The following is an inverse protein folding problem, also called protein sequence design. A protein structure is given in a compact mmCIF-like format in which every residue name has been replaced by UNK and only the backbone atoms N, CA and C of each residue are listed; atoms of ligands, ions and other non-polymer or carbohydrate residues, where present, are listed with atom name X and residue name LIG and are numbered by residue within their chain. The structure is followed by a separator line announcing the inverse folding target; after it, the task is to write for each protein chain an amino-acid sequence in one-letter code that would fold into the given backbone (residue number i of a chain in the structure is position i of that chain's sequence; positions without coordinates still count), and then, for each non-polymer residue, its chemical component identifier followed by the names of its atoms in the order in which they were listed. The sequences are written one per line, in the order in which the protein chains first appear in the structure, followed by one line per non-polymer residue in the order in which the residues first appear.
data_IF_180260106081
#
_entry.id   IF_180260106081
#
_cell.length_a   1.000
_cell.length_b   1.000
_cell.length_c   1.000
_cell.angle_alpha   90.00
_cell.angle_beta   90.00
_cell.angle_gamma   90.00
#
_symmetry.space_group_name_H-M   'P 1'
#
loop_
_entity.id
_entity.type
_entity.pdbx_description
1 polymer ?
#
# COMPACT_ATOMS: atom_id res chain seq x y z
N UNK A 1 -13.91 -24.29 0.95
CA UNK A 1 -12.61 -24.34 0.88
C UNK A 1 -11.94 -23.68 2.27
N UNK A 2 -11.02 -24.41 3.08
CA UNK A 2 -10.33 -23.35 4.11
C UNK A 2 -9.11 -22.99 3.15
N UNK A 3 -9.04 -21.67 3.98
CA UNK A 3 -7.15 -21.01 3.28
C UNK A 3 -6.62 -20.43 4.40
N UNK A 4 -5.66 -20.57 4.29
CA UNK A 4 -4.85 -20.32 5.59
C UNK A 4 -3.91 -19.26 5.34
N UNK A 5 -4.04 -17.54 5.42
CA UNK A 5 -2.70 -16.52 5.32
C UNK A 5 -2.22 -16.53 6.22
N UNK A 6 -1.02 -16.55 5.91
CA UNK A 6 0.36 -16.42 6.71
C UNK A 6 1.23 -15.03 6.37
N UNK A 7 1.45 -14.42 7.35
CA UNK A 7 1.81 -12.71 6.97
C UNK A 7 2.49 -12.83 8.81
N UNK A 8 3.76 -12.40 8.20
CA UNK A 8 4.36 -11.33 9.55
C UNK A 8 4.07 -9.96 10.18
N UNK A 9 3.49 -9.90 11.45
CA UNK A 9 2.65 -9.19 11.48
C UNK A 9 3.53 -7.93 12.44
N UNK A 10 3.30 -6.58 12.07
CA UNK A 10 4.68 -5.59 12.49
C UNK A 10 3.52 -4.55 12.75
N UNK A 11 2.10 -4.30 12.36
CA UNK A 11 1.69 -3.15 12.89
C UNK A 11 0.81 -2.82 11.57
N UNK A 12 0.20 -2.20 11.49
CA UNK A 12 -1.15 -1.46 10.05
C UNK A 12 -0.28 -0.89 9.06
N UNK A 13 0.47 -1.87 8.19
CA UNK A 13 0.92 -1.04 7.21
C UNK A 13 0.18 -1.57 5.76
N UNK A 14 0.34 -1.55 4.63
CA UNK A 14 -0.03 -1.65 3.15
C UNK A 14 -0.54 -3.25 3.20
N UNK A 15 -0.03 -3.92 3.00
CA UNK A 15 -0.04 -5.21 3.33
C UNK A 15 -1.17 -6.03 4.58
N UNK A 16 -0.75 -5.07 5.82
CA UNK A 16 -1.36 -5.68 6.50
C UNK A 16 -3.39 -5.13 6.35
N UNK A 17 -3.55 -3.87 6.13
CA UNK A 17 -4.61 -3.16 5.34
C UNK A 17 -5.19 -4.02 4.38
N UNK A 18 -4.48 -4.48 3.02
CA UNK A 18 -4.89 -5.71 2.30
C UNK A 18 -5.50 -7.01 3.39
N UNK A 19 -5.05 -7.24 4.04
CA UNK A 19 -5.67 -8.72 4.85
C UNK A 19 -6.47 -8.38 5.51
N UNK A 20 -6.71 -7.27 6.20
CA UNK A 20 -8.10 -6.93 6.88
C UNK A 20 -9.36 -6.65 5.85
N UNK A 21 -9.08 -6.08 4.84
CA UNK A 21 -10.20 -5.85 3.43
C UNK A 21 -10.36 -7.35 3.45
N UNK A 22 -9.38 -8.38 2.43
CA UNK A 22 -9.66 -9.43 1.91
C UNK A 22 -10.17 -10.35 2.55
N UNK A 23 -9.62 -10.69 3.57
CA UNK A 23 -10.03 -12.07 4.38
C UNK A 23 -11.84 -11.85 4.55
N UNK A 24 -12.40 -10.72 5.27
CA UNK A 24 -13.74 -10.84 5.22
C UNK A 24 -14.39 -10.69 3.77
N UNK A 25 -13.99 -10.09 2.65
CA UNK A 25 -14.27 -10.43 1.73
C UNK A 25 -13.94 -11.81 0.67
N UNK A 26 -13.18 -12.63 1.11
CA UNK A 26 -13.58 -13.65 0.56
C UNK A 26 -14.48 -14.54 1.85
N UNK A 27 -14.25 -14.19 3.17
CA UNK A 27 -15.39 -15.20 3.85
C UNK A 27 -16.91 -14.90 3.18
N UNK A 28 -17.19 -14.12 2.94
CA UNK A 28 -18.19 -13.86 2.03
C UNK A 28 -18.94 -14.45 0.71
N UNK A 29 -17.57 -15.10 0.16
CA UNK A 29 -17.34 -15.50 -0.92
C UNK A 29 -17.58 -17.52 -0.70
N UNK A 30 -17.78 -17.75 0.41
CA UNK A 30 -17.91 -18.90 1.19
C UNK A 30 -16.81 -20.08 1.28
N UNK A 31 -15.59 -18.71 0.96
CA UNK A 31 -14.01 -19.39 1.35
C UNK A 31 -14.06 -19.24 2.75
N UNK A 32 -13.46 -20.30 3.94
CA UNK A 32 -12.97 -20.19 5.21
C UNK A 32 -11.28 -19.83 5.18
N UNK A 33 -11.01 -18.42 5.28
CA UNK A 33 -9.99 -17.58 5.28
C UNK A 33 -9.72 -17.72 6.69
N UNK A 34 -8.52 -18.26 7.29
CA UNK A 34 -7.82 -18.28 8.90
C UNK A 34 -6.50 -17.27 8.21
N UNK A 35 -6.07 -16.40 9.36
CA UNK A 35 -5.01 -15.69 9.48
C UNK A 35 -3.79 -16.63 10.38
N UNK A 36 -3.00 -16.95 9.71
CA UNK A 36 -1.48 -17.23 10.69
C UNK A 36 -1.48 -16.28 11.05
N UNK A 37 -0.69 -15.35 12.37
CA UNK A 37 0.03 -14.42 12.30
C UNK A 37 1.35 -14.64 12.76
N UNK A 38 2.32 -14.33 12.18
CA UNK A 38 4.15 -14.52 12.25
C UNK A 38 4.46 -13.35 13.28
N UNK A 39 3.88 -13.08 14.59
CA UNK A 39 3.96 -12.29 15.63
C UNK A 39 5.70 -11.09 15.76
N UNK A 40 6.30 -10.72 15.13
CA UNK A 40 7.49 -9.81 16.05
C UNK A 40 6.95 -9.64 17.25
N UNK A 41 7.66 -10.21 18.54
CA UNK A 41 7.88 -9.63 19.61
C UNK A 41 8.14 -8.09 19.90
N UNK A 42 8.97 -7.46 19.17
CA UNK A 42 9.54 -6.22 19.29
C UNK A 42 8.32 -5.21 18.84
N UNK A 43 7.55 -5.61 18.33
CA UNK A 43 6.33 -4.73 17.84
C UNK A 43 5.08 -5.49 18.91
N UNK A 44 4.02 -4.34 18.65
CA UNK A 44 2.73 -4.62 19.42
C UNK A 44 1.90 -4.19 18.06
N UNK A 45 1.42 -5.62 17.70
CA UNK A 45 -0.28 -5.48 16.54
C UNK A 45 -1.12 -5.66 16.91
N UNK A 46 -1.65 -5.21 18.46
CA UNK A 46 -2.50 -5.35 18.87
C UNK A 46 -3.89 -4.57 17.94
N UNK A 47 -3.59 -3.62 17.89
CA UNK A 47 -4.63 -2.60 16.88
C UNK A 47 -5.18 -3.60 15.05
N UNK A 48 -4.21 -4.20 14.84
CA UNK A 48 -4.09 -5.08 13.61
C UNK A 48 -5.21 -6.25 14.01
N UNK A 49 -4.92 -7.06 14.98
CA UNK A 49 -6.22 -7.85 15.47
C UNK A 49 -7.63 -7.48 15.99
N UNK A 50 -7.40 -6.43 16.83
CA UNK A 50 -8.73 -5.94 17.31
C UNK A 50 -9.46 -5.43 15.83
N UNK A 51 -8.48 -5.12 14.44
CA UNK A 51 -9.52 -4.82 13.60
C UNK A 51 -9.70 -5.77 12.68
N UNK A 52 -9.44 -7.02 12.89
CA UNK A 52 -9.55 -8.44 12.20
C UNK A 52 -11.06 -8.63 12.56
N UNK A 53 -11.71 -9.00 11.63
CA UNK A 53 -12.91 -10.12 11.91
C UNK A 53 -12.67 -11.62 11.54
N UNK A 54 -11.72 -12.17 11.09
CA UNK A 54 -12.07 -13.73 10.73
C UNK A 54 -11.10 -14.36 11.89
N UNK A 55 -11.51 -15.75 12.29
CA UNK A 55 -10.42 -16.42 12.67
C UNK A 55 -8.71 -15.85 12.71
N UNK A 56 -8.10 -15.83 13.91
CA UNK A 56 -6.44 -16.00 13.82
C UNK A 56 -6.20 -16.93 15.08
N UNK A 57 -4.59 -17.22 14.53
CA UNK A 57 -4.24 -17.69 15.36
C UNK A 57 -2.82 -17.06 15.28
N UNK A 58 -1.97 -16.50 16.02
CA UNK A 58 -1.03 -15.93 16.68
C UNK A 58 0.27 -16.67 16.68
N UNK A 59 1.35 -16.55 16.26
CA UNK A 59 2.63 -17.63 16.19
C UNK A 59 3.90 -16.25 16.94
N UNK A 60 4.19 -16.62 18.26
CA UNK A 60 5.69 -15.80 18.12
C UNK A 60 6.61 -15.96 17.52
N UNK A 61 7.13 -15.02 16.74
CA UNK A 61 8.26 -15.27 15.79
C UNK A 61 9.49 -14.11 16.06
N UNK A 62 10.02 -14.54 17.04
CA UNK A 62 11.24 -13.68 17.76
C UNK A 62 12.72 -13.65 16.99
N UNK A 63 13.21 -14.07 15.74
CA UNK A 63 14.07 -14.33 14.79
C UNK A 63 13.79 -14.48 13.37
N UNK A 64 14.32 -14.05 12.47
CA UNK A 64 13.93 -14.39 11.52
C UNK A 64 14.20 -15.97 10.95
N UNK A 65 15.01 -16.51 11.35
CA UNK A 65 15.49 -17.67 11.30
C UNK A 65 14.67 -18.43 12.82
N UNK A 66 13.68 -19.40 12.73
CA UNK A 66 13.17 -20.30 14.04
C UNK A 66 12.97 -21.29 13.86
N UNK A 67 13.53 -22.59 14.10
CA UNK A 67 12.77 -23.57 13.38
C UNK A 67 11.44 -24.01 14.72
N UNK A 68 11.38 -23.80 15.43
CA UNK A 68 10.24 -24.02 17.01
C UNK A 68 8.98 -23.46 15.69
N UNK A 69 9.08 -22.28 15.15
CA UNK A 69 8.11 -22.12 14.70
C UNK A 69 7.72 -22.42 13.48
N UNK A 70 8.27 -23.37 12.67
CA UNK A 70 7.83 -24.38 11.65
C UNK A 70 6.94 -25.24 12.37
N UNK A 71 7.39 -26.15 13.20
CA UNK A 71 6.85 -26.97 14.17
C UNK A 71 5.76 -26.33 14.40
N UNK A 72 5.47 -25.24 15.01
CA UNK A 72 3.87 -24.37 15.99
C UNK A 72 3.37 -24.27 14.05
N UNK A 73 3.46 -23.63 13.26
CA UNK A 73 3.04 -23.35 11.81
C UNK A 73 2.68 -24.67 11.90
N UNK A 74 3.29 -25.90 11.57
CA UNK A 74 2.65 -27.29 10.88
C UNK A 74 1.65 -27.40 12.15
N UNK A 75 1.52 -27.53 13.48
CA UNK A 75 0.57 -27.61 14.29
C UNK A 75 -1.05 -27.40 13.86
N UNK A 76 -0.63 -25.80 13.50
CA UNK A 76 -1.62 -24.76 13.25
C UNK A 76 -2.61 -25.25 12.05
N UNK A 77 -1.53 -25.36 11.10
CA UNK A 77 -1.65 -25.47 9.57
C UNK A 77 -2.99 -26.56 9.05
N UNK A 78 -4.13 -26.22 9.27
CA UNK A 78 -5.23 -27.18 8.68
C UNK A 78 -5.78 -26.73 7.57
N UNK A 79 -5.55 -26.40 6.45
CA UNK A 79 -5.77 -25.63 4.85
C UNK A 79 -5.64 -26.29 3.82
N UNK A 80 -6.13 -26.23 3.01
CA UNK A 80 -6.17 -26.95 1.65
C UNK A 80 -5.16 -26.02 0.80
N UNK A 81 -5.20 -24.88 0.74
CA UNK A 81 -4.22 -23.38 0.10
C UNK A 81 -3.70 -22.85 1.69
N UNK A 82 -2.66 -22.62 1.52
CA UNK A 82 -1.94 -21.83 2.22
C UNK A 82 -1.27 -21.02 1.05
N UNK A 83 -1.99 -19.26 1.53
CA UNK A 83 -1.54 -18.03 1.17
C UNK A 83 -0.38 -17.25 1.57
N UNK A 84 0.65 -17.07 1.25
CA UNK A 84 1.70 -16.28 2.05
C UNK A 84 2.23 -14.78 1.74
N UNK A 85 2.10 -14.15 2.28
CA UNK A 85 2.75 -13.11 2.27
C UNK A 85 3.60 -12.51 2.52
N UNK A 86 4.63 -11.64 1.68
CA UNK A 86 6.26 -11.47 2.49
C UNK A 86 7.01 -12.80 2.31
N UNK A 87 8.29 -12.11 1.51
CA UNK A 87 9.36 -13.44 1.89
C UNK A 87 9.66 -14.42 3.42
N UNK A 88 9.37 -13.28 4.40
CA UNK A 88 9.17 -14.11 5.55
C UNK A 88 8.23 -15.37 5.60
N UNK A 89 7.30 -14.71 5.71
CA UNK A 89 6.12 -15.60 5.43
C UNK A 89 6.13 -17.36 4.26
N UNK A 90 6.71 -16.64 2.99
CA UNK A 90 6.84 -17.45 2.10
C UNK A 90 7.81 -18.66 2.13
N UNK A 91 9.33 -18.13 3.35
CA UNK A 91 10.06 -19.44 3.70
C UNK A 91 9.19 -20.56 4.56
N UNK A 92 8.56 -20.08 6.06
CA UNK A 92 8.22 -21.17 6.53
C UNK A 92 6.94 -21.61 6.09
N UNK A 93 5.64 -20.94 5.33
CA UNK A 93 4.45 -21.04 5.39
C UNK A 93 4.92 -21.70 3.45
N UNK A 94 5.60 -21.24 3.00
CA UNK A 94 6.00 -22.59 1.51
C UNK A 94 6.88 -24.05 2.17
N UNK A 95 7.14 -24.24 3.03
CA UNK A 95 7.89 -25.44 3.76
C UNK A 95 6.83 -25.88 4.48
N UNK A 96 5.81 -25.65 5.40
CA UNK A 96 4.85 -26.04 5.78
C UNK A 96 3.60 -26.81 4.81
N UNK A 97 3.53 -25.74 3.60
CA UNK A 97 2.30 -26.30 2.76
C UNK A 97 2.95 -27.62 2.01
N UNK A 98 4.28 -27.52 1.56
CA UNK A 98 4.90 -28.85 0.76
C UNK A 98 4.84 -29.92 1.86
N UNK A 99 5.12 -29.85 3.10
CA UNK A 99 4.70 -31.04 4.43
C UNK A 99 3.51 -31.47 4.59
N UNK A 100 2.54 -30.19 4.42
CA UNK A 100 1.13 -30.61 4.53
C UNK A 100 0.26 -31.26 3.42
N UNK A 101 1.21 -31.17 2.04
CA UNK A 101 0.25 -31.38 1.12
C UNK A 101 -0.74 -30.09 0.26
N UNK A 102 -0.59 -28.82 1.44
CA UNK A 102 -1.65 -28.39 0.93
C UNK A 102 -0.80 -27.11 -0.45
N UNK A 103 -1.80 -26.88 -1.33
CA UNK A 103 -1.61 -25.55 -2.15
C UNK A 103 -1.13 -24.56 -2.07
N UNK A 104 0.23 -23.92 -2.23
CA UNK A 104 0.72 -22.57 -1.82
C UNK A 104 0.71 -21.89 -2.83
N UNK A 105 -0.10 -20.73 -2.46
CA UNK A 105 -0.20 -19.33 -3.40
C UNK A 105 0.96 -18.16 -2.56
N UNK A 106 1.28 -17.48 -3.63
CA UNK A 106 2.78 -16.47 -2.72
C UNK A 106 2.05 -15.08 -3.15
N UNK A 107 1.31 -13.77 -2.48
CA UNK A 107 1.48 -12.82 -3.06
C UNK A 107 2.58 -12.02 -2.41
N UNK A 108 3.17 -10.52 -3.66
CA UNK A 108 3.81 -10.31 -4.09
C UNK A 108 3.71 -8.43 -3.30
N UNK A 109 4.04 -8.13 -2.38
CA UNK A 109 3.39 -6.71 -2.03
C UNK A 109 4.24 -5.68 -2.28
N UNK A 110 5.83 -5.85 -2.40
CA UNK A 110 7.29 -4.91 -3.09
C UNK A 110 8.06 -5.47 -3.84
N UNK A 111 8.88 -4.49 -4.74
CA UNK A 111 9.46 -4.49 -5.50
C UNK A 111 11.19 -4.58 -5.27
N UNK A 112 11.25 -5.14 -3.65
CA UNK A 112 12.86 -4.87 -3.00
C UNK A 112 14.16 -4.56 -3.60
N UNK A 113 14.78 -4.22 -3.82
CA UNK A 113 16.18 -4.51 -4.70
C UNK A 113 16.87 -5.66 -3.95
N UNK A 114 16.81 -6.08 -2.85
CA UNK A 114 17.24 -7.37 -2.87
C UNK A 114 17.05 -8.61 -3.28
N UNK A 115 15.60 -8.55 -3.80
CA UNK A 115 15.13 -9.75 -4.76
C UNK A 115 15.50 -10.27 -5.95
N UNK A 116 16.53 -9.45 -6.70
CA UNK A 116 17.32 -9.12 -7.68
C UNK A 116 18.76 -9.40 -7.76
N UNK A 117 19.42 -9.36 -6.29
CA UNK A 117 20.78 -10.10 -5.95
C UNK A 117 20.57 -11.60 -5.91
N UNK A 118 21.78 -12.15 -5.00
CA UNK A 118 21.70 -13.60 -4.95
C UNK A 118 20.00 -14.11 -4.16
N UNK A 119 19.56 -13.66 -3.50
CA UNK A 119 18.44 -13.74 -3.22
C UNK A 119 17.22 -14.19 -4.18
N UNK A 120 17.34 -13.99 -5.05
CA UNK A 120 16.35 -14.02 -6.53
C UNK A 120 16.38 -15.79 -6.43
N UNK A 121 17.57 -16.33 -6.35
CA UNK A 121 17.67 -17.81 -6.55
C UNK A 121 17.02 -18.59 -5.20
N UNK A 122 16.72 -17.65 -4.06
CA UNK A 122 16.11 -18.51 -3.29
C UNK A 122 14.06 -18.30 -3.43
N UNK A 123 13.84 -17.00 -3.97
CA UNK A 123 12.72 -17.08 -4.62
C UNK A 123 11.96 -17.62 -5.69
N UNK A 124 13.35 -17.56 -6.82
CA UNK A 124 13.20 -19.04 -7.76
C UNK A 124 12.60 -20.28 -7.36
N UNK A 125 13.03 -21.14 -6.13
CA UNK A 125 12.98 -21.84 -5.18
C UNK A 125 11.56 -22.14 -4.88
N UNK A 126 11.20 -20.98 -3.93
CA UNK A 126 10.07 -20.72 -3.32
C UNK A 126 9.02 -20.58 -4.74
N UNK A 127 9.33 -19.95 -5.43
CA UNK A 127 7.89 -19.68 -6.48
C UNK A 127 8.01 -21.05 -7.15
N UNK A 128 9.07 -21.79 -7.71
CA UNK A 128 9.31 -23.35 -8.09
C UNK A 128 7.90 -24.07 -7.49
N UNK A 129 7.73 -24.27 -6.07
CA UNK A 129 7.14 -24.34 -5.03
C UNK A 129 5.98 -24.05 -5.01
N UNK A 130 5.31 -23.28 -5.15
CA UNK A 130 4.18 -22.21 -5.45
C UNK A 130 3.08 -22.77 -6.68
N UNK A 131 1.96 -22.64 -6.39
CA UNK A 131 1.03 -23.01 -7.54
C UNK A 131 0.92 -22.43 -8.14
N UNK A 132 1.12 -20.77 -7.35
CA UNK A 132 0.69 -19.24 -7.99
C UNK A 132 0.73 -18.22 -7.58
N UNK A 133 1.12 -17.23 -8.06
CA UNK A 133 2.16 -16.11 -7.72
C UNK A 133 1.09 -14.69 -7.75
N UNK A 134 0.74 -13.75 -6.94
CA UNK A 134 0.36 -12.97 -7.36
C UNK A 134 0.84 -11.72 -6.94
N UNK A 135 1.37 -10.59 -8.05
CA UNK A 135 1.86 -9.52 -7.79
C UNK A 135 0.77 -8.55 -7.85
N UNK A 136 0.63 -7.40 -6.69
CA UNK A 136 -0.59 -6.45 -6.45
C UNK A 136 -0.52 -5.61 -7.51
N UNK A 137 0.19 -5.31 -8.63
CA UNK A 137 0.60 -4.29 -9.51
C UNK A 137 1.30 -5.15 -10.85
N UNK A 138 1.31 -4.73 -12.27
CA UNK A 138 1.47 -5.20 -13.55
C UNK A 138 2.79 -4.71 -13.14
N UNK A 139 3.78 -3.22 -12.84
CA UNK A 139 4.84 -3.13 -12.72
C UNK A 139 5.83 -4.17 -11.31
N UNK A 140 5.02 -4.64 -10.86
CA UNK A 140 5.44 -5.72 -10.06
C UNK A 140 5.10 -7.12 -10.41
N UNK A 141 4.43 -7.12 -11.08
CA UNK A 141 4.46 -8.50 -12.06
C UNK A 141 6.02 -8.25 -13.10
N UNK A 142 5.54 -7.25 -13.99
CA UNK A 142 7.10 -7.20 -14.99
C UNK A 142 8.85 -7.44 -13.77
N UNK A 143 8.99 -6.63 -13.02
CA UNK A 143 9.89 -6.67 -12.17
C UNK A 143 10.36 -8.42 -11.66
N UNK A 144 8.46 -9.14 -11.34
CA UNK A 144 8.82 -10.65 -11.01
C UNK A 144 8.98 -11.27 -12.16
N UNK A 145 8.70 -10.98 -13.10
CA UNK A 145 8.94 -11.92 -14.47
C UNK A 145 10.39 -12.04 -14.51
N UNK A 146 11.07 -10.46 -15.38
CA UNK A 146 11.78 -9.89 -15.85
C UNK A 146 13.08 -10.13 -15.27
N UNK A 147 13.31 -9.31 -13.85
CA UNK A 147 14.60 -9.73 -13.24
C UNK A 147 14.98 -10.70 -12.19
N UNK A 148 13.65 -10.79 -11.91
CA UNK A 148 13.83 -11.96 -10.71
C UNK A 148 13.96 -13.32 -11.62
N UNK A 149 13.37 -13.32 -12.81
CA UNK A 149 12.98 -14.49 -13.61
C UNK A 149 12.61 -15.54 -12.99
N UNK A 150 11.20 -15.37 -12.91
CA UNK A 150 9.59 -16.42 -12.26
C UNK A 150 8.85 -16.35 -13.45
N UNK A 151 8.87 -17.83 -13.73
CA UNK A 151 7.56 -17.91 -14.95
C UNK A 151 6.54 -16.70 -15.27
N UNK A 152 6.87 -16.32 -16.10
CA UNK A 152 4.94 -15.13 -16.15
C UNK A 152 4.00 -16.01 -16.21
N UNK A 153 3.93 -18.07 -16.22
CA UNK A 153 2.35 -18.85 -16.18
C UNK A 153 1.93 -18.51 -14.92
N UNK A 154 3.10 -18.41 -13.87
CA UNK A 154 2.67 -18.33 -12.75
C UNK A 154 2.01 -17.36 -11.72
N UNK A 155 2.81 -16.07 -12.74
CA UNK A 155 1.96 -14.55 -12.22
C UNK A 155 1.17 -14.20 -12.52
N UNK A 156 0.18 -13.43 -11.78
CA UNK A 156 -1.23 -12.99 -12.16
C UNK A 156 -1.21 -11.93 -10.70
N UNK A 157 -1.75 -10.32 -11.94
CA UNK A 157 -1.37 -9.39 -10.93
C UNK A 157 -2.91 -9.35 -10.58
N UNK A 158 -3.38 -9.20 -8.98
CA UNK A 158 -4.66 -8.55 -8.35
C UNK A 158 -4.36 -7.90 -7.81
N UNK A 159 -4.77 -6.56 -8.49
CA UNK A 159 -5.01 -5.48 -7.26
C UNK A 159 -5.24 -5.31 -5.99
N UNK A 160 -5.01 -4.40 -5.54
CA UNK A 160 -5.60 -4.40 -3.95
C UNK A 160 -6.54 -3.60 -4.32
N UNK A 161 -7.95 -3.97 -3.83
CA UNK A 161 -9.11 -3.25 -3.18
C UNK A 161 -9.64 -2.18 -1.95
N UNK A 162 -10.48 -1.54 -2.13
CA UNK A 162 -10.39 -0.44 -1.52
C UNK A 162 -12.00 0.00 -1.33
N UNK A 163 -12.73 0.20 -0.11
CA UNK A 163 -14.10 0.24 -0.47
C UNK A 163 -13.80 1.83 -0.08
N UNK A 164 -15.46 2.10 -0.66
CA UNK A 164 -15.75 3.89 -0.14
C UNK A 164 -14.97 4.27 1.32
N UNK A 165 -14.89 5.17 1.18
CA UNK A 165 -14.19 6.06 2.20
C UNK A 165 -15.60 6.13 3.09
N UNK A 166 -15.39 5.83 4.57
CA UNK A 166 -16.44 6.43 5.39
C UNK A 166 -16.57 7.55 5.59
N UNK A 167 -17.91 7.93 5.99
CA UNK A 167 -17.98 9.40 6.04
C UNK A 167 -17.20 9.84 7.58
N UNK A 168 -16.27 11.32 7.06
CA UNK A 168 -16.17 11.87 8.33
C UNK A 168 -16.64 12.18 9.41
N UNK A 169 -16.23 11.35 10.44
CA UNK A 169 -16.61 11.76 11.84
C UNK A 169 -16.33 12.73 12.94
N UNK A 170 -15.06 13.89 12.26
CA UNK A 170 -14.44 14.54 13.11
C UNK A 170 -14.67 16.04 12.38
N UNK A 171 -14.63 17.50 13.14
CA UNK A 171 -14.32 18.35 12.59
C UNK A 171 -12.68 18.51 12.35
N UNK A 172 -12.61 19.54 11.34
CA UNK A 172 -11.37 19.94 10.53
C UNK A 172 -10.21 19.88 11.78
N UNK A 173 -9.12 19.49 11.47
CA UNK A 173 -8.78 18.72 12.89
C UNK A 173 -7.20 19.26 12.93
N UNK A 174 -6.97 20.45 12.61
CA UNK A 174 -5.53 21.22 13.02
C UNK A 174 -5.62 22.05 13.33
N UNK A 175 -5.08 22.29 14.31
CA UNK A 175 -4.50 23.98 14.92
C UNK A 175 -3.50 24.16 13.91
N UNK A 176 -3.74 25.67 13.49
CA UNK A 176 -2.67 26.39 12.73
C UNK A 176 -2.41 26.19 11.26
N UNK A 177 -3.49 25.56 10.22
CA UNK A 177 -3.65 25.22 8.82
C UNK A 177 -4.82 26.83 8.92
N UNK A 178 -4.57 27.50 8.02
CA UNK A 178 -5.44 28.87 7.75
C UNK A 178 -6.90 28.08 7.28
N UNK A 179 -7.79 28.50 7.62
CA UNK A 179 -9.47 28.18 7.03
C UNK A 179 -9.42 28.20 5.43
N UNK A 180 -8.72 29.52 5.19
CA UNK A 180 -9.21 30.09 3.07
C UNK A 180 -7.63 29.28 3.07
N UNK A 181 -6.88 28.53 3.30
CA UNK A 181 -5.58 27.79 2.57
C UNK A 181 -6.07 26.64 1.70
N UNK A 182 -5.47 26.77 0.49
CA UNK A 182 -5.87 25.57 -0.81
C UNK A 182 -4.57 24.44 -0.03
N UNK A 183 -5.48 23.43 0.39
CA UNK A 183 -4.39 22.57 0.99
C UNK A 183 -4.16 21.08 0.49
N UNK A 184 -3.01 21.31 -0.33
CA UNK A 184 -2.17 20.21 -1.35
C UNK A 184 -2.09 18.75 -0.07
N UNK A 185 -2.84 17.81 -0.20
CA UNK A 185 -2.77 17.24 0.76
C UNK A 185 -1.21 15.95 0.47
N UNK A 186 -0.79 15.37 1.25
CA UNK A 186 0.41 14.14 0.82
C UNK A 186 -0.05 12.93 2.38
N UNK A 187 -0.33 11.79 1.74
CA UNK A 187 -0.46 10.76 2.83
C UNK A 187 0.68 9.76 2.51
N UNK A 188 1.84 9.63 3.43
CA UNK A 188 2.44 9.25 3.38
C UNK A 188 3.54 8.91 4.41
N UNK A 189 4.46 7.74 4.79
CA UNK A 189 5.47 8.41 5.39
C UNK A 189 7.11 9.25 4.88
N UNK A 190 7.62 9.64 6.08
CA UNK A 190 8.60 10.48 5.98
C UNK A 190 9.70 10.21 5.81
N UNK A 191 10.15 9.54 4.62
CA UNK A 191 10.92 8.83 4.48
C UNK A 191 11.57 9.32 2.85
N UNK A 192 12.78 9.10 2.38
CA UNK A 192 13.49 9.56 1.17
C UNK A 192 12.90 8.83 -0.48
N UNK A 193 12.38 7.87 -0.19
CA UNK A 193 11.21 6.86 -1.05
C UNK A 193 9.83 7.95 -1.22
N UNK A 194 9.95 8.49 -0.79
CA UNK A 194 8.12 9.57 -0.76
C UNK A 194 7.90 10.86 -1.78
N UNK A 195 9.22 11.33 -1.63
CA UNK A 195 9.93 12.23 -2.14
C UNK A 195 8.97 13.77 -1.62
N UNK A 196 8.79 13.48 -0.29
CA UNK A 196 8.02 15.00 0.14
C UNK A 196 8.82 16.47 0.10
N UNK A 197 10.29 15.58 -0.04
CA UNK A 197 11.19 17.17 -0.37
C UNK A 197 10.87 17.72 -1.34
N UNK A 198 10.24 17.02 -2.61
CA UNK A 198 9.82 17.57 -3.95
C UNK A 198 8.79 18.12 -4.17
N UNK A 199 8.02 18.10 -2.70
CA UNK A 199 6.31 18.32 -2.99
C UNK A 199 6.84 20.25 -2.07
N UNK A 200 8.02 19.85 -1.29
CA UNK A 200 8.40 21.18 -0.49
C UNK A 200 8.84 22.04 -1.39
N UNK A 201 9.97 21.59 -2.21
CA UNK A 201 10.22 22.48 -3.54
C UNK A 201 9.66 22.92 -4.40
N UNK A 202 8.55 22.50 -4.53
CA UNK A 202 7.46 22.55 -5.76
C UNK A 202 6.91 23.76 -4.96
N UNK A 203 6.48 24.21 -3.88
CA UNK A 203 5.96 25.23 -2.91
C UNK A 203 6.02 26.80 -3.17
N UNK A 204 7.22 26.69 -3.49
CA UNK A 204 6.99 28.65 -3.28
C UNK A 204 6.62 28.73 -5.17
N UNK A 205 6.69 27.69 -5.96
CA UNK A 205 6.10 28.18 -7.49
C UNK A 205 4.49 28.11 -7.27
N UNK A 206 3.99 27.90 -6.04
CA UNK A 206 2.74 27.93 -6.09
C UNK A 206 2.40 29.20 -5.31
N UNK A 207 0.84 29.55 -5.31
CA UNK A 207 -0.02 30.67 -4.65
C UNK A 207 0.40 31.02 -3.34
N UNK A 208 0.98 31.88 -2.40
CA UNK A 208 1.05 32.37 -1.45
C UNK A 208 -0.40 31.83 -0.54
N UNK A 209 -1.48 31.16 -1.06
CA UNK A 209 -2.38 30.80 -0.08
C UNK A 209 -2.54 28.94 -0.59
N UNK A 210 -1.63 29.01 -0.55
CA UNK A 210 -1.36 27.35 -1.20
C UNK A 210 -0.32 26.57 0.19
N UNK A 211 -0.96 25.80 1.21
CA UNK A 211 -0.17 24.83 1.84
C UNK A 211 0.13 23.47 1.50
N UNK A 212 1.19 23.06 1.96
CA UNK A 212 1.45 21.52 2.20
C UNK A 212 1.04 20.87 3.46
N UNK A 213 0.11 19.94 3.70
CA UNK A 213 -0.07 19.15 4.55
C UNK A 213 0.11 17.56 4.47
N UNK A 214 1.09 17.06 5.00
CA UNK A 214 1.62 15.56 5.32
C UNK A 214 1.15 15.02 6.24
N UNK A 215 0.22 13.91 5.83
CA UNK A 215 -0.10 13.39 7.32
C UNK A 215 0.86 11.69 7.17
N UNK A 216 1.47 11.50 8.14
CA UNK A 216 2.61 10.70 8.44
C UNK A 216 2.58 9.82 9.47
N UNK A 217 2.58 8.41 9.16
CA UNK A 217 3.05 7.39 10.08
C UNK A 217 4.37 7.19 10.82
N UNK A 218 5.55 8.07 10.30
CA UNK A 218 6.71 7.80 10.71
C UNK A 218 7.38 9.62 10.83
N UNK A 219 8.18 9.62 11.64
CA UNK A 219 9.13 10.98 11.80
C UNK A 219 10.68 10.90 11.07
N UNK A 220 10.75 9.84 10.80
CA UNK A 220 12.20 9.43 10.63
C UNK A 220 12.44 10.95 9.34
N UNK A 221 12.65 11.43 8.45
CA UNK A 221 12.80 12.40 8.04
C UNK A 221 12.43 13.95 8.08
N UNK A 222 11.42 13.96 9.45
CA UNK A 222 10.86 15.49 9.81
C UNK A 222 11.92 16.60 10.03
N UNK A 223 12.79 16.57 10.53
CA UNK A 223 13.95 17.29 10.93
C UNK A 223 14.74 17.44 9.53
N UNK A 224 14.95 16.84 8.82
CA UNK A 224 15.27 17.85 7.44
C UNK A 224 14.62 18.15 6.69
N UNK A 225 13.39 18.10 6.58
CA UNK A 225 12.34 18.18 5.70
C UNK A 225 11.97 19.50 6.11
N UNK A 226 11.82 20.00 7.21
CA UNK A 226 11.46 21.58 8.17
C UNK A 226 12.96 22.16 7.94
N UNK A 227 13.90 21.97 7.90
CA UNK A 227 14.97 22.20 8.06
C UNK A 227 14.87 23.08 6.27
N UNK A 228 14.99 22.36 5.32
CA UNK A 228 14.77 22.83 3.69
C UNK A 228 13.09 23.40 3.62
N UNK A 229 12.44 23.15 4.36
CA UNK A 229 11.07 24.53 4.06
C UNK A 229 11.59 25.60 4.82
N UNK A 230 12.52 25.61 5.89
CA UNK A 230 13.13 27.41 6.64
C UNK A 230 14.17 28.15 5.63
N UNK A 231 15.01 27.14 4.76
CA UNK A 231 16.05 27.28 3.88
C UNK A 231 15.19 27.65 2.58
N UNK A 232 14.24 27.60 2.45
CA UNK A 232 13.13 28.40 1.51
C UNK A 232 12.25 29.21 1.99
N UNK A 233 12.29 29.65 2.99
CA UNK A 233 11.60 30.62 3.46
C UNK A 233 9.82 30.31 3.45
N UNK A 234 9.56 29.12 3.60
CA UNK A 234 8.18 28.97 3.46
C UNK A 234 7.93 27.85 4.43
N UNK A 235 8.24 27.95 6.14
CA UNK A 235 8.11 27.25 7.08
C UNK A 235 6.69 27.15 6.86
N UNK A 236 6.21 28.39 7.26
CA UNK A 236 4.29 28.87 7.59
C UNK A 236 3.64 28.05 6.57
N UNK A 237 4.21 27.38 5.53
CA UNK A 237 3.35 26.59 4.52
C UNK A 237 3.41 25.29 4.60
N UNK A 238 4.21 24.80 5.03
CA UNK A 238 4.66 23.19 5.66
C UNK A 238 3.98 22.85 7.03
N UNK A 239 3.07 21.76 6.85
CA UNK A 239 2.23 20.75 7.77
C UNK A 239 2.87 19.79 8.00
N UNK A 240 3.74 18.89 8.89
CA UNK A 240 4.04 17.56 9.02
C UNK A 240 3.17 17.03 10.01
N UNK A 241 2.02 16.74 9.84
CA UNK A 241 1.63 16.20 10.96
C UNK A 241 2.24 14.45 11.63
N UNK A 242 1.91 13.89 12.63
CA UNK A 242 2.30 12.38 13.25
C UNK A 242 0.45 11.34 12.11
N UNK A 243 0.33 10.68 13.06
CA UNK A 243 -0.34 9.99 12.89
C UNK A 243 -2.08 11.09 13.20
N UNK A 244 -3.13 10.70 12.67
CA UNK A 244 -4.22 11.53 12.40
C UNK A 244 -5.62 10.94 12.67
N UNK A 245 -6.34 10.67 13.74
CA UNK A 245 -7.50 9.81 13.78
C UNK A 245 -8.08 10.14 12.44
N UNK A 246 -8.45 10.93 11.68
CA UNK A 246 -9.53 11.02 10.66
C UNK A 246 -8.67 11.50 9.17
N UNK A 247 -8.62 10.85 8.84
CA UNK A 247 -7.50 10.87 7.36
C UNK A 247 -8.85 11.16 6.47
N UNK A 248 -10.27 10.89 6.48
CA UNK A 248 -10.66 11.25 5.45
C UNK A 248 -11.57 12.65 5.65
N UNK A 249 -11.15 13.15 6.68
CA UNK A 249 -11.30 14.52 7.19
C UNK A 249 -10.26 15.44 5.91
N UNK A 250 -9.47 14.81 5.78
CA UNK A 250 -7.97 15.98 5.85
C UNK A 250 -8.51 15.72 3.75
N UNK A 251 -8.67 14.32 3.24
CA UNK A 251 -9.21 13.93 2.36
C UNK A 251 -10.04 15.54 1.64
N UNK A 252 -11.08 15.33 2.16
CA UNK A 252 -12.06 16.50 1.98
C UNK A 252 -11.85 17.82 1.91
N UNK A 253 -11.01 18.43 2.87
CA UNK A 253 -10.30 19.39 2.97
C UNK A 253 -9.51 19.55 2.24
N UNK A 254 -8.55 19.01 1.74
CA UNK A 254 -7.55 19.00 0.74
C UNK A 254 -8.52 19.66 -1.31
N UNK A 255 -7.88 20.61 -1.78
CA UNK A 255 -7.82 20.96 -2.83
C UNK A 255 -7.20 19.80 -4.37
N UNK A 256 -6.31 18.81 -4.05
CA UNK A 256 -5.00 18.20 -4.59
C UNK A 256 -4.15 17.20 -3.98
N UNK A 257 -4.59 16.00 -4.20
CA UNK A 257 -3.64 15.07 -2.92
C UNK A 257 -2.06 14.97 -4.53
N UNK A 258 -0.74 15.28 -3.44
CA UNK A 258 0.34 15.34 -4.41
C UNK A 258 1.30 13.69 -3.81
N UNK A 259 1.35 13.55 -4.63
CA UNK A 259 2.10 11.78 -3.88
C UNK A 259 3.70 11.57 -5.05
N UNK A 260 4.11 12.46 -4.60
CA UNK A 260 5.87 12.89 -5.78
C UNK A 260 6.89 11.53 -5.20
N UNK A 261 6.25 10.69 -5.47
CA UNK A 261 7.41 9.17 -5.04
C UNK A 261 8.42 8.75 -5.71
N UNK A 262 9.75 8.58 -4.98
CA UNK A 262 10.49 8.04 -6.39
C UNK A 262 10.12 6.17 -6.42
N UNK A 263 9.53 5.79 -5.85
CA UNK A 263 9.14 4.78 -6.36
C UNK A 263 7.97 4.38 -5.12
N UNK A 264 6.93 3.34 -5.97
CA UNK A 264 5.56 3.04 -5.36
C UNK A 264 5.26 1.80 -5.30
N UNK A 265 4.80 0.95 -4.21
CA UNK A 265 4.47 -0.25 -4.41
C UNK A 265 3.38 -0.58 -5.05
N UNK A 266 1.97 0.50 -4.30
CA UNK A 266 0.72 0.18 -4.69
C UNK A 266 0.12 1.62 -4.91
N UNK A 267 0.54 2.18 -3.65
CA UNK A 267 -0.31 3.91 -3.26
C UNK A 267 -1.63 3.65 -2.70
N UNK A 268 -1.54 3.39 -1.95
CA UNK A 268 -2.84 3.24 -0.68
C UNK A 268 -3.44 4.32 -0.66
N UNK A 269 -2.07 5.47 -0.55
CA UNK A 269 -3.05 7.09 -0.32
C UNK A 269 -3.24 7.89 -1.48
N UNK A 270 -3.02 7.36 -2.73
CA UNK A 270 -3.86 7.82 -3.95
C UNK A 270 -5.10 7.19 -4.43
N UNK A 271 -5.14 5.81 -3.80
CA UNK A 271 -6.05 5.00 -3.91
C UNK A 271 -7.21 5.75 -3.45
N UNK A 272 -7.09 6.37 -2.07
CA UNK A 272 -7.79 7.07 -0.99
C UNK A 272 -7.94 8.26 -1.48
N UNK A 273 -6.96 8.84 -2.25
CA UNK A 273 -7.73 10.14 -2.93
C UNK A 273 -8.26 9.92 -3.58
N UNK A 274 -8.40 9.23 -4.58
CA UNK A 274 -9.03 8.69 -5.95
C UNK A 274 -10.66 8.66 -5.49
N UNK A 275 -10.70 7.48 -4.89
CA UNK A 275 -12.06 7.36 -3.98
C UNK A 275 -12.74 8.71 -3.00
N UNK A 276 -11.81 9.76 -2.40
CA UNK A 276 -12.79 11.08 -1.99
C UNK A 276 -12.87 11.47 -3.07
N UNK A 277 -12.67 11.84 -4.61
CA UNK A 277 -12.85 12.50 -5.70
C UNK A 277 -11.97 13.40 -5.31
N UNK A 278 -10.98 13.49 -5.27
CA UNK A 278 -9.73 14.20 -5.37
C UNK A 278 -8.71 14.32 -6.10
N UNK A 279 -8.48 15.41 -6.74
CA UNK A 279 -7.33 15.41 -8.20
C UNK A 279 -6.25 15.22 -7.63
N UNK A 280 -5.15 14.11 -8.02
CA UNK A 280 -4.09 13.73 -7.61
C UNK A 280 -3.34 14.29 -8.73
N UNK A 281 -2.15 14.41 -8.35
CA UNK A 281 -1.04 15.26 -8.73
C UNK A 281 0.28 13.89 -8.30
N UNK A 282 0.79 12.93 -9.17
CA UNK A 282 1.61 12.01 -8.45
C UNK A 282 2.90 11.51 -9.82
N UNK A 283 4.11 11.05 -9.17
CA UNK A 283 5.26 10.66 -10.19
C UNK A 283 4.71 9.63 -11.40
N UNK A 284 5.24 9.66 -12.14
CA UNK A 284 5.31 8.89 -13.55
C UNK A 284 6.20 7.67 -13.26
N UNK A 285 5.94 6.78 -11.99
CA UNK A 285 7.14 5.56 -11.39
C UNK A 285 6.27 4.41 -11.03
N UNK A 286 6.75 3.06 -11.20
CA UNK A 286 6.13 1.94 -10.40
C UNK A 286 4.42 1.54 -10.86
N UNK A 287 3.88 1.64 -9.48
CA UNK A 287 2.61 1.15 -9.63
C UNK A 287 1.54 2.61 -10.25
N UNK A 288 2.08 3.78 -9.89
CA UNK A 288 1.38 5.26 -10.14
C UNK A 288 0.36 5.32 -11.31
N UNK A 289 0.99 5.19 -12.80
CA UNK A 289 0.22 4.83 -13.65
C UNK A 289 -0.50 3.62 -13.89
N UNK A 290 -0.63 2.56 -13.30
CA UNK A 290 -1.68 1.93 -12.95
C UNK A 290 -3.15 2.47 -12.83
N UNK A 291 -3.15 3.32 -11.74
CA UNK A 291 -4.29 4.12 -10.96
C UNK A 291 -4.28 5.08 -11.74
N UNK A 292 -3.64 6.26 -11.75
CA UNK A 292 -3.52 7.83 -12.54
C UNK A 292 -3.44 6.82 -13.75
N UNK A 293 -4.56 7.50 -14.57
CA UNK A 293 -4.76 8.20 -15.90
C UNK A 293 -3.97 9.28 -16.48
N UNK A 294 -3.04 9.68 -16.94
CA UNK A 294 -2.65 11.33 -17.25
C UNK A 294 -3.50 11.69 -18.22
N UNK A 295 -3.67 12.76 -17.51
CA UNK A 295 -4.98 13.79 -18.22
C UNK A 295 -6.24 13.92 -18.19
N UNK A 296 -6.67 12.66 -17.02
CA UNK A 296 -7.91 11.95 -17.44
C UNK A 296 -8.73 11.99 -16.34
N UNK A 297 -7.60 11.53 -15.23
CA UNK A 297 -8.32 10.93 -13.64
C UNK A 297 -7.01 11.61 -12.75
N UNK A 298 -6.03 12.65 -13.36
CA UNK A 298 -5.43 13.04 -12.50
C UNK A 298 -4.10 13.75 -13.80
N UNK A 299 -2.79 13.95 -12.76
CA UNK A 299 -1.37 14.12 -13.81
C UNK A 299 -0.36 13.49 -13.17
N UNK A 300 0.40 12.76 -14.46
CA UNK A 300 1.90 12.20 -14.14
C UNK A 300 3.02 12.87 -14.20
N UNK A 301 4.02 12.92 -13.36
CA UNK A 301 4.94 14.14 -13.83
C UNK A 301 6.61 13.22 -13.04
N UNK A 302 7.12 13.42 -14.01
CA UNK A 302 8.81 13.00 -14.10
C UNK A 302 9.38 12.84 -12.05
N UNK A 303 8.84 12.34 -11.61
CA UNK A 303 9.97 12.22 -10.39
C UNK A 303 11.49 12.68 -10.25
N UNK A 304 11.54 13.35 -8.92
CA UNK A 304 12.66 14.24 -8.83
C UNK A 304 12.39 15.83 -9.35
N UNK A 305 11.23 16.86 -10.09
CA UNK A 305 11.00 17.27 -10.90
C UNK A 305 9.87 18.17 -9.78
N UNK A 306 9.92 18.99 -9.66
CA UNK A 306 9.69 20.14 -8.59
C UNK A 306 8.99 20.80 -9.57
N UNK A 307 9.18 21.71 -10.40
CA UNK A 307 9.02 22.62 -11.62
C UNK A 307 7.79 22.06 -12.38
N UNK A 308 7.94 20.58 -12.69
CA UNK A 308 6.40 20.01 -13.14
C UNK A 308 5.76 19.07 -12.52
N UNK A 309 6.06 19.36 -10.74
CA UNK A 309 5.30 18.95 -9.70
C UNK A 309 4.36 19.94 -10.10
N UNK A 310 4.98 21.42 -9.55
CA UNK A 310 4.24 22.55 -9.65
C UNK A 310 2.99 22.87 -10.48
N UNK A 311 3.32 22.54 -12.04
CA UNK A 311 2.53 23.15 -13.09
C UNK A 311 1.61 22.50 -12.96
N UNK A 312 1.84 20.92 -12.77
CA UNK A 312 1.05 19.80 -13.06
C UNK A 312 -0.45 20.43 -11.81
N UNK A 313 0.10 20.23 -10.60
CA UNK A 313 -0.40 21.03 -9.43
C UNK A 313 -1.68 22.35 -9.97
N UNK A 314 -1.05 23.58 -10.06
CA UNK A 314 -1.93 24.54 -11.10
C UNK A 314 -2.95 24.06 -11.78
N UNK A 315 -3.01 23.17 -12.62
CA UNK A 315 -3.33 22.39 -13.56
C UNK A 315 -4.79 21.46 -13.62
N UNK A 316 -4.54 21.11 -12.02
CA UNK A 316 -5.22 20.55 -11.57
C UNK A 316 -6.16 21.19 -10.56
N UNK A 317 -6.04 21.96 -10.10
CA UNK A 317 -6.56 22.88 -9.34
C UNK A 317 -7.59 23.50 -10.30
N UNK A 318 -7.35 23.70 -11.28
CA UNK A 318 -8.85 24.51 -12.60
C UNK A 318 -9.50 23.61 -12.91
N UNK A 319 -9.38 21.67 -12.45
CA UNK A 319 -9.84 20.81 -13.52
C UNK A 319 -10.56 19.48 -12.35
N UNK A 320 -11.28 20.14 -11.55
CA UNK A 320 -11.65 19.43 -9.96
C UNK A 320 -12.58 18.00 -10.64
N UNK A 321 -13.37 17.59 -12.09
CA UNK A 321 -13.24 17.05 -13.00
C UNK A 321 -12.63 15.72 -12.96
N UNK A 322 -11.49 15.83 -12.48
CA UNK A 322 -10.35 14.75 -12.69
C UNK A 322 -11.07 13.67 -11.69
N UNK A 323 -11.01 14.56 -10.38
CA UNK A 323 -11.61 14.10 -9.32
C UNK A 323 -12.06 13.08 -9.56
N UNK A 324 -13.85 13.68 -10.10
CA UNK A 324 -14.70 12.48 -10.37
C UNK A 324 -14.11 11.36 -10.98
N UNK A 325 -13.53 11.61 -12.11
CA UNK A 325 -13.38 11.00 -13.23
C UNK A 325 -12.04 9.15 -12.45
N UNK A 326 -11.47 10.12 -11.26
CA UNK A 326 -10.70 9.58 -10.78
C UNK A 326 -11.65 8.54 -10.22
N UNK A 327 -12.35 8.70 -9.34
CA UNK A 327 -13.24 7.94 -8.07
C UNK A 327 -14.15 7.50 -9.07
N UNK A 328 -14.44 7.46 -10.44
CA UNK A 328 -15.29 6.55 -10.91
C UNK A 328 -14.51 5.39 -11.34
N UNK A 329 -13.07 5.21 -11.87
CA UNK A 329 -12.05 4.29 -11.71
C UNK A 329 -11.99 3.62 -10.81
N UNK A 330 -11.24 4.45 -9.69
CA UNK A 330 -11.53 3.42 -8.31
C UNK A 330 -12.30 2.95 -8.29
N UNK A 331 -13.74 3.49 -8.01
CA UNK A 331 -14.64 2.15 -7.49
C UNK A 331 -15.06 1.14 -8.44
N UNK A 332 -14.59 1.29 -9.95
CA UNK A 332 -14.64 -0.07 -11.32
C UNK A 332 -13.53 -0.86 -11.09
N UNK A 333 -12.29 -0.33 -10.79
CA UNK A 333 -11.29 -1.23 -10.93
C UNK A 333 -10.70 -1.71 -9.87
N UNK A 334 -10.39 -0.91 -8.77
CA UNK A 334 -9.60 -1.11 -7.43
C UNK A 334 -10.45 -1.74 -6.13
N UNK A 335 -11.72 -1.33 -6.82
CA UNK A 335 -12.85 -2.53 -5.37
C UNK A 335 -12.84 -3.64 -4.65
N UNK A 336 -13.21 -3.20 -3.11
CA UNK A 336 -12.24 -4.83 -2.67
C UNK A 336 -13.49 -5.69 -3.04
N UNK A 337 -14.58 -5.75 -4.21
CA UNK A 337 -15.56 -6.67 -4.68
C UNK A 337 -14.72 -7.51 -5.70
N UNK A 338 -13.49 -6.58 -6.36
CA UNK A 338 -12.99 -7.44 -7.28
C UNK A 338 -11.85 -7.84 -7.08
N UNK A 339 -11.01 -7.10 -6.14
CA UNK A 339 -10.06 -8.10 -5.61
C UNK A 339 -10.03 -9.68 -4.83
N UNK A 340 -11.31 -9.50 -4.47
CA UNK A 340 -11.84 -10.51 -3.78
C UNK A 340 -12.63 -11.72 -4.35
N UNK A 341 -12.99 -11.30 -5.25
CA UNK A 341 -13.71 -12.33 -7.19
C UNK A 341 -12.34 -12.89 -7.68
N UNK A 342 -11.33 -12.05 -8.10
CA UNK A 342 -10.09 -12.42 -8.81
C UNK A 342 -9.18 -13.53 -7.75
N UNK A 343 -9.57 -12.98 -6.29
CA UNK A 343 -8.49 -14.16 -5.94
C UNK A 343 -9.33 -15.30 -5.55
N UNK A 344 -10.29 -15.56 -5.38
CA UNK A 344 -11.80 -16.47 -5.02
C UNK A 344 -11.79 -17.33 -6.18
N UNK A 345 -11.75 -16.73 -7.49
CA UNK A 345 -11.07 -17.15 -8.78
C UNK A 345 -9.85 -18.16 -8.64
N UNK A 346 -8.99 -17.30 -8.56
CA UNK A 346 -7.45 -18.06 -8.60
C UNK A 346 -7.33 -19.14 -7.75
N UNK A 347 -8.02 -19.32 -6.63
CA UNK A 347 -7.82 -20.48 -5.71
C UNK A 347 -8.61 -21.63 -6.34
N UNK A 348 -9.91 -21.07 -7.14
CA UNK A 348 -10.58 -22.49 -8.14
C UNK A 348 -9.93 -23.11 -8.75
N UNK A 349 -8.78 -22.56 -9.47
CA UNK A 349 -8.18 -22.60 -10.24
C UNK A 349 -7.22 -24.43 -10.14
N UNK A 350 -7.23 -23.81 -8.36
CA UNK A 350 -5.86 -24.90 -7.73
C UNK A 350 -6.13 -26.37 -7.85
#
# INVERSE_FOLDING_TARGET
MRVAHVHRIRGIGGSERHLLTLLPALAERGIEPVLIGLDDPASNPVDFYDALTVPAVRLPSPRDLDPALLLRLLRELRAEVVHTHLVHADVYGGVAARLRGAKLVSTKHNDDPFRIGSFRYVERALAAASARIVTITDSLRRFTVDQVGIPARKVETIHYGMDDLPAPWGANPVDGVPAGARVLLAISRLVPQKGVDVAIRALPLLPDDTVLVVVSSTQQERGALLALARELGIERRVFLLGRVPDVAAWLRRAVVLVHPARWEGFGLGVLEAMLAGLPVVASDVSSLPELVVDGETGYLVRPDDPAALAAAILRALDQPALGTAGRERALREFSVARMADRTAALYATL
#
